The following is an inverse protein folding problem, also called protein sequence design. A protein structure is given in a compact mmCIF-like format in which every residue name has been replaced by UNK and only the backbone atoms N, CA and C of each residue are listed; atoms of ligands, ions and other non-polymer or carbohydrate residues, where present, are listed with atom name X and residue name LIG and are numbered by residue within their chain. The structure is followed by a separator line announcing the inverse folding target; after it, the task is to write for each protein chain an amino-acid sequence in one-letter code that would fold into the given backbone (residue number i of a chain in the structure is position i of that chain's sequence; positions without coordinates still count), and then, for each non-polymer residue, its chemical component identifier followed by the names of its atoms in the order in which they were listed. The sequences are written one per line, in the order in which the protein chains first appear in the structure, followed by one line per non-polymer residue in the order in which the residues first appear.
data_IF_659872367829
#
_entry.id   IF_659872367829
#
_cell.length_a   1.000
_cell.length_b   1.000
_cell.length_c   1.000
_cell.angle_alpha   90.00
_cell.angle_beta   90.00
_cell.angle_gamma   90.00
#
_symmetry.space_group_name_H-M   'P 1'
#
loop_
_entity.id
_entity.type
_entity.pdbx_description
1 polymer ?
#
# COMPACT_ATOMS: atom_id res chain seq x y z
N UNK A 1 -3.91 -16.21 17.65
CA UNK A 1 -3.72 -15.06 16.66
C UNK A 1 -4.86 -14.88 15.72
N UNK A 2 -6.39 -13.85 15.30
CA UNK A 2 -6.72 -13.56 15.18
C UNK A 2 -6.18 -13.50 13.50
N UNK A 3 -7.29 -13.74 12.40
CA UNK A 3 -6.34 -13.90 11.16
C UNK A 3 -6.63 -12.42 10.61
N UNK A 4 -5.79 -11.58 10.20
CA UNK A 4 -5.48 -10.19 9.80
C UNK A 4 -6.69 -10.30 8.63
N UNK A 5 -8.13 -9.11 8.68
CA UNK A 5 -8.86 -9.15 7.79
C UNK A 5 -8.41 -8.73 6.40
N UNK A 6 -9.31 -10.13 5.24
CA UNK A 6 -8.94 -9.10 4.14
C UNK A 6 -10.02 -8.27 3.41
N UNK A 7 -10.17 -7.74 2.14
CA UNK A 7 -10.79 -7.21 1.62
C UNK A 7 -10.55 -7.95 -0.29
N UNK A 8 -11.63 -8.07 -0.77
CA UNK A 8 -11.68 -8.58 -2.03
C UNK A 8 -11.57 -7.21 -3.43
N UNK A 9 -10.65 -7.91 -3.70
CA UNK A 9 -10.58 -6.67 -4.79
C UNK A 9 -11.61 -6.55 -5.84
N UNK A 10 -11.93 -5.58 -7.16
CA UNK A 10 -12.61 -6.21 -8.26
C UNK A 10 -12.28 -7.17 -9.33
N UNK A 11 -11.18 -8.18 -9.07
CA UNK A 11 -11.04 -9.45 -9.66
C UNK A 11 -10.99 -10.26 -8.76
N UNK A 12 -11.80 -10.35 -7.65
CA UNK A 12 -11.67 -11.53 -6.80
C UNK A 12 -10.68 -11.84 -5.94
N UNK A 13 -8.93 -11.17 -6.32
CA UNK A 13 -8.20 -11.43 -5.11
C UNK A 13 -8.31 -10.97 -3.87
N UNK A 14 -8.39 -11.76 -3.12
CA UNK A 14 -8.02 -10.94 -1.44
C UNK A 14 -6.79 -10.75 -1.07
N UNK A 15 -6.77 -9.39 -0.80
CA UNK A 15 -5.27 -8.96 -0.15
C UNK A 15 -5.43 -8.47 1.57
N UNK A 16 -4.97 -9.03 1.85
CA UNK A 16 -4.75 -8.33 3.69
C UNK A 16 -5.08 -6.94 4.07
N UNK A 17 -6.09 -6.72 4.84
CA UNK A 17 -5.92 -4.92 5.51
C UNK A 17 -4.72 -4.37 5.96
N UNK A 18 -4.43 -5.27 6.46
CA UNK A 18 -2.64 -4.57 7.01
C UNK A 18 -1.61 -5.25 6.69
N UNK A 19 -0.98 -3.99 5.75
CA UNK A 19 0.55 -5.05 5.16
C UNK A 19 1.37 -4.22 5.61
N UNK A 20 2.97 -4.53 5.37
CA UNK A 20 4.26 -4.02 5.44
C UNK A 20 4.70 -3.38 4.52
N UNK A 21 5.07 -2.19 4.84
CA UNK A 21 5.82 -1.38 4.18
C UNK A 21 7.16 -1.31 4.26
N UNK A 22 8.26 -0.95 2.92
CA UNK A 22 9.83 -1.58 2.96
C UNK A 22 10.05 -0.42 2.92
N UNK A 23 9.84 0.75 2.44
CA UNK A 23 10.01 2.33 1.99
C UNK A 23 11.16 3.14 2.83
N UNK A 24 12.43 3.02 2.34
CA UNK A 24 13.87 3.70 3.05
C UNK A 24 14.09 3.06 4.15
N UNK A 25 13.64 1.55 4.01
CA UNK A 25 14.51 0.64 4.61
C UNK A 25 15.96 0.75 3.82
N UNK A 26 17.07 0.48 4.19
CA UNK A 26 18.04 -0.06 3.39
C UNK A 26 18.34 -1.23 3.54
N UNK A 27 19.12 -1.50 2.02
CA UNK A 27 19.19 -2.99 1.66
C UNK A 27 19.20 -3.90 2.97
N UNK A 28 20.71 -3.70 3.82
CA UNK A 28 20.96 -4.40 4.87
C UNK A 28 20.14 -4.54 6.08
N UNK A 29 18.98 -3.54 6.08
CA UNK A 29 17.85 -3.92 7.04
C UNK A 29 17.11 -4.52 6.92
N UNK A 30 16.37 -4.65 5.62
CA UNK A 30 15.05 -4.78 4.73
C UNK A 30 15.13 -6.53 5.38
N UNK A 31 15.82 -7.02 4.97
CA UNK A 31 15.88 -8.65 5.48
C UNK A 31 15.30 -9.03 6.39
N UNK A 32 15.82 -8.84 7.10
CA UNK A 32 15.62 -8.47 8.91
C UNK A 32 14.41 -7.92 9.31
N UNK A 33 14.19 -6.88 8.91
CA UNK A 33 12.82 -6.54 9.15
C UNK A 33 11.20 -6.98 8.38
N UNK A 34 11.97 -7.59 7.39
CA UNK A 34 10.47 -8.28 6.46
C UNK A 34 10.35 -9.16 7.48
N UNK A 35 11.83 -10.38 7.68
CA UNK A 35 11.08 -11.72 8.64
C UNK A 35 10.34 -11.26 9.75
N UNK A 36 11.30 -10.26 10.29
CA UNK A 36 10.16 -9.59 12.03
C UNK A 36 8.97 -9.66 11.46
N UNK A 37 8.73 -8.52 10.36
CA UNK A 37 7.25 -8.34 9.91
C UNK A 37 6.73 -9.71 9.75
N UNK A 38 6.71 -10.98 9.03
CA UNK A 38 6.60 -12.24 9.17
C UNK A 38 5.83 -12.93 10.19
N UNK A 39 6.87 -13.10 11.18
CA UNK A 39 6.81 -13.57 12.22
C UNK A 39 6.00 -12.95 13.30
N UNK A 40 5.84 -11.84 13.34
CA UNK A 40 5.12 -10.87 13.72
C UNK A 40 2.92 -11.20 13.40
N UNK A 41 3.45 -11.65 12.15
CA UNK A 41 2.07 -12.53 11.30
C UNK A 41 1.54 -11.09 10.12
N UNK A 42 1.84 -10.15 9.87
CA UNK A 42 2.29 -9.64 8.55
C UNK A 42 2.07 -11.10 7.32
N UNK A 43 1.12 -10.76 6.55
CA UNK A 43 0.99 -11.56 5.14
C UNK A 43 1.06 -10.97 3.90
N UNK A 44 1.26 -9.41 3.93
CA UNK A 44 1.10 -8.30 2.79
C UNK A 44 2.63 -7.52 3.03
N UNK A 45 3.69 -7.75 1.95
CA UNK A 45 4.65 -7.26 2.02
C UNK A 45 4.72 -6.28 0.93
N UNK A 46 5.05 -5.06 0.84
CA UNK A 46 4.93 -3.85 0.01
C UNK A 46 6.53 -3.43 -0.20
N UNK A 47 6.79 -3.64 -1.63
CA UNK A 47 8.18 -3.08 -1.92
C UNK A 47 8.15 -2.04 -3.17
N UNK A 48 9.01 -1.55 -3.62
CA UNK A 48 9.21 -0.71 -5.05
C UNK A 48 10.58 -0.80 -5.64
N UNK A 49 10.78 -1.00 -7.01
CA UNK A 49 11.47 -0.79 -7.86
C UNK A 49 12.58 -0.08 -7.05
N UNK A 50 12.36 1.48 -7.12
CA UNK A 50 12.49 2.53 -6.27
C UNK A 50 13.52 2.46 -5.20
N UNK A 51 13.11 1.23 -4.00
CA UNK A 51 13.83 1.74 -2.96
C UNK A 51 14.57 0.74 -2.74
N UNK A 52 15.08 -0.15 -4.03
CA UNK A 52 16.23 -0.80 -3.93
C UNK A 52 16.99 -1.37 -3.54
N UNK A 53 15.28 -2.26 -2.54
CA UNK A 53 15.61 -3.37 -1.69
C UNK A 53 14.80 -4.85 -2.14
N UNK A 54 14.31 -4.75 -3.05
CA UNK A 54 13.54 -5.97 -3.63
C UNK A 54 13.96 -7.49 -3.74
N UNK A 55 15.14 -7.64 -3.89
CA UNK A 55 16.35 -8.71 -3.52
C UNK A 55 15.95 -8.91 -1.68
N UNK A 56 16.06 -8.17 -1.00
CA UNK A 56 16.15 -8.39 0.19
C UNK A 56 14.76 -8.89 0.55
N UNK A 57 14.26 -8.11 -0.12
CA UNK A 57 12.22 -8.73 -0.11
C UNK A 57 12.34 -9.85 -0.05
N UNK A 58 12.73 -10.06 -1.22
CA UNK A 58 12.60 -11.67 -1.72
C UNK A 58 13.35 -12.80 -1.12
N UNK A 59 14.58 -12.48 -0.58
CA UNK A 59 15.33 -13.25 0.31
C UNK A 59 14.12 -13.55 1.34
N UNK A 60 13.68 -12.35 2.52
CA UNK A 60 12.66 -12.96 3.74
C UNK A 60 11.94 -13.76 3.17
N UNK A 61 10.79 -13.36 2.40
CA UNK A 61 9.91 -14.05 1.70
C UNK A 61 10.32 -15.62 1.83
N UNK A 62 11.55 -15.97 1.04
CA UNK A 62 12.13 -16.93 1.00
C UNK A 62 12.56 -17.79 1.67
N UNK A 63 12.75 -17.15 3.31
CA UNK A 63 13.03 -17.82 4.14
C UNK A 63 12.34 -17.93 5.41
N UNK A 64 11.10 -16.98 5.41
CA UNK A 64 10.28 -17.17 6.29
C UNK A 64 9.86 -18.34 6.82
N UNK A 65 9.74 -19.75 5.93
CA UNK A 65 9.01 -20.87 5.85
C UNK A 65 7.11 -20.77 5.78
N UNK A 66 6.57 -19.60 5.49
CA UNK A 66 5.52 -19.62 5.18
C UNK A 66 5.27 -19.77 3.45
N UNK A 67 4.08 -20.90 3.27
CA UNK A 67 3.78 -21.12 2.21
C UNK A 67 3.57 -19.55 1.00
N UNK A 68 4.46 -19.74 -0.35
CA UNK A 68 4.03 -18.74 -0.88
C UNK A 68 3.02 -17.71 -0.83
N UNK A 69 1.79 -18.65 -1.04
CA UNK A 69 0.32 -18.45 -1.50
C UNK A 69 -0.31 -18.00 -0.39
N UNK A 70 0.20 -18.08 0.90
CA UNK A 70 -0.57 -16.58 2.14
C UNK A 70 0.36 -15.69 2.24
N UNK A 71 1.41 -15.10 1.32
CA UNK A 71 1.74 -14.36 1.56
C UNK A 71 1.54 -13.41 0.28
N UNK A 72 1.06 -12.14 0.88
CA UNK A 72 0.93 -11.12 -0.77
C UNK A 72 2.13 -10.03 -1.04
N UNK A 73 2.54 -9.94 -2.11
CA UNK A 73 3.86 -9.01 -2.11
C UNK A 73 3.61 -8.43 -3.64
N UNK A 74 3.70 -7.38 -2.62
CA UNK A 74 3.66 -5.57 -4.06
C UNK A 74 4.73 -5.62 -4.45
N UNK A 75 5.30 -5.35 -5.44
CA UNK A 75 5.86 -4.07 -5.74
C UNK A 75 5.81 -2.98 -7.40
N UNK A 76 5.91 -2.26 -7.73
CA UNK A 76 5.99 -1.23 -8.49
C UNK A 76 6.96 -0.41 -9.37
N UNK A 77 6.51 -0.51 -10.71
CA UNK A 77 7.21 0.47 -11.84
C UNK A 77 7.27 1.67 -11.49
N UNK A 78 8.77 2.13 -11.60
CA UNK A 78 9.25 3.44 -11.24
C UNK A 78 9.01 4.41 -12.65
N UNK A 79 9.01 5.51 -12.44
CA UNK A 79 9.11 6.85 -13.41
C UNK A 79 9.43 6.59 -14.80
N UNK A 80 10.93 6.31 -15.13
CA UNK A 80 11.95 6.09 -16.04
C UNK A 80 11.42 4.74 -16.83
N UNK A 81 10.75 3.59 -16.75
CA UNK A 81 10.33 2.80 -16.91
C UNK A 81 9.05 2.67 -17.69
N UNK A 82 8.06 4.06 -18.20
CA UNK A 82 7.09 3.95 -18.36
C UNK A 82 6.84 4.01 -19.83
N UNK A 83 5.75 3.01 -20.38
CA UNK A 83 5.65 2.75 -21.99
C UNK A 83 5.39 0.89 -21.64
N UNK A 84 4.90 0.80 -22.95
CA UNK A 84 4.74 -0.81 -22.99
C UNK A 84 5.50 -1.78 -22.76
N UNK A 85 6.54 -1.65 -23.64
CA UNK A 85 7.89 -3.08 -23.73
C UNK A 85 8.73 -2.34 -22.20
N UNK A 86 8.77 -1.56 -21.96
CA UNK A 86 9.75 -0.65 -21.48
C UNK A 86 9.04 -1.35 -19.70
N UNK A 87 7.91 -1.49 -19.51
CA UNK A 87 7.18 -1.70 -18.26
C UNK A 87 7.13 -3.40 -18.27
N UNK A 88 7.12 -4.55 -19.41
CA UNK A 88 6.93 -5.34 -19.42
C UNK A 88 8.51 -5.85 -19.20
N UNK A 89 9.75 -5.27 -19.46
CA UNK A 89 11.38 -5.76 -19.30
C UNK A 89 11.54 -5.36 -17.82
N UNK A 90 10.72 -4.35 -17.13
CA UNK A 90 10.72 -3.64 -15.71
C UNK A 90 10.04 -4.38 -14.72
N UNK A 91 8.63 -5.56 -15.30
CA UNK A 91 8.45 -6.34 -14.47
C UNK A 91 9.39 -7.63 -14.49
N UNK A 92 9.86 -8.00 -15.46
CA UNK A 92 10.81 -9.30 -15.70
C UNK A 92 12.12 -9.05 -14.32
N UNK A 93 12.13 -7.91 -14.46
CA UNK A 93 13.51 -7.30 -13.60
C UNK A 93 13.14 -7.26 -12.23
N UNK A 94 12.10 -6.77 -11.99
CA UNK A 94 11.20 -6.77 -10.39
C UNK A 94 11.63 -7.90 -10.29
N UNK A 95 10.64 -9.01 -10.80
CA UNK A 95 10.23 -10.52 -10.45
C UNK A 95 11.81 -10.95 -10.59
N UNK A 96 12.71 -11.06 -10.61
CA UNK A 96 14.11 -11.44 -10.95
C UNK A 96 14.99 -11.09 -9.88
N UNK A 97 14.58 -9.58 -9.21
CA UNK A 97 15.10 -9.51 -7.88
C UNK A 97 14.54 -9.74 -6.66
N UNK A 98 13.02 -9.99 -6.81
CA UNK A 98 12.64 -10.62 -5.86
C UNK A 98 12.76 -12.03 -5.83
N UNK A 99 13.17 -13.05 -6.95
CA UNK A 99 13.27 -14.51 -7.11
C UNK A 99 12.11 -15.15 -6.94
N UNK A 100 10.69 -14.49 -7.41
CA UNK A 100 9.73 -15.23 -7.44
C UNK A 100 8.75 -15.50 -8.59
N UNK A 101 8.81 -16.51 -8.46
CA UNK A 101 7.71 -17.02 -9.97
C UNK A 101 6.49 -15.96 -10.61
N UNK A 102 5.77 -15.64 -9.66
CA UNK A 102 4.71 -14.62 -9.67
C UNK A 102 4.77 -13.40 -8.82
N UNK A 103 3.76 -12.21 -8.83
CA UNK A 103 4.01 -10.99 -7.64
C UNK A 103 1.92 -11.38 -7.74
N UNK A 104 1.62 -11.16 -6.76
CA UNK A 104 -0.08 -10.58 -6.27
C UNK A 104 -0.34 -9.43 -6.76
N UNK A 105 0.50 -8.15 -6.69
CA UNK A 105 0.18 -6.84 -7.02
C UNK A 105 1.45 -6.42 -8.06
N UNK A 106 0.75 -5.76 -8.83
CA UNK A 106 2.08 -4.97 -9.26
C UNK A 106 1.59 -3.41 -9.95
N UNK A 107 2.06 -2.68 -9.56
CA UNK A 107 1.58 -0.93 -9.21
C UNK A 107 2.22 -0.08 -10.48
N UNK A 108 1.62 0.94 -11.07
CA UNK A 108 2.25 2.29 -11.55
C UNK A 108 2.85 3.14 -10.29
N UNK A 109 3.34 3.07 -10.63
CA UNK A 109 4.01 4.06 -8.81
C UNK A 109 3.67 5.57 -8.53
N UNK A 110 3.31 6.02 -10.22
CA UNK A 110 3.05 7.83 -10.07
C UNK A 110 2.49 7.57 -12.01
N UNK A 111 1.51 8.21 -12.01
CA UNK A 111 0.79 9.06 -13.35
C UNK A 111 2.30 9.52 -14.18
N UNK A 112 3.05 10.11 -13.77
CA UNK A 112 3.70 11.39 -14.38
C UNK A 112 3.28 11.96 -15.69
N UNK A 113 1.93 12.69 -15.50
CA UNK A 113 1.53 13.32 -16.50
C UNK A 113 2.00 13.82 -17.57
N UNK A 114 3.55 14.39 -17.45
CA UNK A 114 4.33 15.04 -18.06
C UNK A 114 4.80 14.54 -19.29
N UNK A 115 5.33 12.88 -19.17
CA UNK A 115 5.37 12.00 -19.86
C UNK A 115 4.06 11.88 -20.49
N UNK A 116 2.98 11.90 -20.40
CA UNK A 116 1.74 11.35 -20.84
C UNK A 116 1.55 9.53 -21.24
N UNK A 117 2.93 8.89 -20.88
CA UNK A 117 2.33 7.62 -21.01
C UNK A 117 2.17 6.48 -19.88
N UNK A 118 1.14 6.86 -19.20
CA UNK A 118 0.83 5.80 -18.06
C UNK A 118 -0.37 4.99 -18.94
N UNK A 119 -1.45 5.16 -19.72
CA UNK A 119 -2.61 4.16 -20.70
C UNK A 119 -1.36 3.25 -21.03
N UNK A 120 -0.32 3.98 -21.77
CA UNK A 120 0.07 2.77 -22.57
C UNK A 120 1.12 1.43 -21.64
N UNK A 121 1.42 2.03 -20.53
CA UNK A 121 1.69 1.41 -19.50
C UNK A 121 1.23 0.59 -19.05
N UNK A 122 -0.09 0.95 -18.33
CA UNK A 122 -0.88 0.47 -18.38
C UNK A 122 -1.25 -1.23 -19.29
N UNK A 123 -1.46 -0.73 -20.34
CA UNK A 123 -1.66 -2.22 -21.36
C UNK A 123 -0.67 -3.53 -21.19
N UNK A 124 0.19 -2.54 -20.66
CA UNK A 124 1.60 -3.66 -20.55
C UNK A 124 1.29 -4.37 -18.87
N UNK A 125 0.65 -3.86 -18.07
CA UNK A 125 0.18 -4.83 -17.08
C UNK A 125 -0.87 -5.40 -17.67
N UNK A 126 -1.98 -4.63 -17.51
CA UNK A 126 -3.31 -5.59 -18.87
C UNK A 126 -2.44 -6.82 -18.93
N UNK A 127 -2.08 -6.57 -19.81
CA UNK A 127 -1.24 -8.12 -20.61
C UNK A 127 -0.73 -9.04 -19.48
N UNK A 128 0.38 -8.33 -18.68
CA UNK A 128 0.91 -9.31 -17.30
C UNK A 128 0.01 -10.23 -16.71
N UNK A 129 -1.20 -9.19 -16.31
CA UNK A 129 -2.30 -10.04 -15.70
C UNK A 129 -2.87 -11.12 -16.48
N UNK A 130 -2.82 -11.04 -17.49
CA UNK A 130 -3.52 -12.17 -18.49
C UNK A 130 -3.01 -13.13 -19.06
N UNK A 131 -1.50 -13.33 -18.85
CA UNK A 131 -0.54 -13.73 -18.71
C UNK A 131 -0.52 -14.76 -17.25
N UNK A 132 -1.11 -14.57 -16.30
CA UNK A 132 -1.18 -14.52 -15.36
C UNK A 132 0.45 -14.81 -14.21
N UNK A 133 1.37 -13.36 -14.58
CA UNK A 133 2.35 -13.45 -14.24
C UNK A 133 1.75 -12.25 -13.10
N UNK A 134 1.14 -11.50 -12.77
CA UNK A 134 0.57 -11.06 -11.45
C UNK A 134 -0.82 -11.47 -11.29
N UNK A 135 -1.23 -11.65 -9.82
CA UNK A 135 -2.41 -11.81 -10.02
C UNK A 135 -3.44 -10.91 -9.67
N UNK A 136 -2.65 -9.45 -9.52
CA UNK A 136 -3.77 -8.20 -9.90
C UNK A 136 -3.01 -7.12 -9.93
N UNK A 137 -3.33 -6.23 -10.64
CA UNK A 137 -2.71 -4.61 -11.22
C UNK A 137 -3.47 -3.39 -10.57
N UNK A 138 -2.72 -2.66 -10.63
CA UNK A 138 -3.18 -1.36 -9.74
C UNK A 138 -2.54 0.04 -9.80
N UNK A 139 -2.37 0.55 -9.84
CA UNK A 139 -1.87 2.35 -9.26
C UNK A 139 -1.19 2.75 -8.10
N UNK A 140 -0.56 3.68 -8.22
CA UNK A 140 -0.28 4.66 -7.14
C UNK A 140 -0.25 6.36 -7.20
N UNK A 141 -0.85 6.89 -6.35
CA UNK A 141 -0.87 8.64 -6.42
C UNK A 141 -1.61 8.87 -7.99
N UNK A 142 -2.67 7.95 -8.50
CA UNK A 142 -3.37 8.41 -9.11
C UNK A 142 -4.44 9.70 -8.74
N UNK A 143 -4.81 10.30 -9.62
CA UNK A 143 -5.91 11.48 -8.96
C UNK A 143 -7.23 10.77 -10.36
N UNK A 144 -8.65 11.40 -9.75
CA UNK A 144 -9.47 10.92 -10.40
C UNK A 144 -9.41 11.50 -11.80
N UNK A 145 -8.46 12.39 -12.68
CA UNK A 145 -8.64 12.97 -13.71
C UNK A 145 -7.65 11.41 -14.33
N UNK A 146 -6.57 11.10 -13.72
CA UNK A 146 -5.59 10.09 -14.30
C UNK A 146 -6.89 8.55 -14.66
N UNK A 147 -7.75 8.19 -13.34
CA UNK A 147 -8.28 7.11 -13.25
C UNK A 147 -9.45 7.16 -14.18
N UNK A 148 -10.22 8.06 -14.30
CA UNK A 148 -10.83 8.65 -15.43
C UNK A 148 -10.52 8.07 -16.79
N UNK A 149 -8.88 8.55 -17.28
CA UNK A 149 -8.86 8.29 -18.27
C UNK A 149 -8.23 6.63 -18.95
N UNK A 150 -8.13 6.31 -17.59
CA UNK A 150 -7.49 4.24 -17.66
C UNK A 150 -8.80 4.13 -17.91
N UNK A 151 -9.89 4.08 -17.06
CA UNK A 151 -11.42 3.75 -17.30
C UNK A 151 -11.78 3.66 -19.27
N UNK A 152 -11.66 4.71 -19.56
CA UNK A 152 -11.95 5.27 -20.47
C UNK A 152 -11.74 4.77 -21.70
N UNK A 153 -10.11 4.33 -21.48
CA UNK A 153 -9.45 3.74 -22.29
C UNK A 153 -8.55 2.97 -22.85
N UNK A 154 -8.93 2.31 -21.59
CA UNK A 154 -8.71 0.44 -21.38
C UNK A 154 -9.81 -0.41 -21.18
N UNK A 155 -9.66 -2.05 -20.76
CA UNK A 155 -10.75 -2.63 -20.58
C UNK A 155 -11.12 -2.89 -19.06
N UNK A 156 -9.41 -3.01 -18.27
CA UNK A 156 -9.56 -2.96 -16.70
C UNK A 156 -9.27 -2.19 -15.99
N UNK A 157 -10.34 -2.08 -15.23
CA UNK A 157 -10.32 -0.89 -14.00
C UNK A 157 -9.34 -0.91 -12.69
N UNK A 158 -8.00 -0.34 -12.59
CA UNK A 158 -7.25 -0.77 -11.71
C UNK A 158 -8.24 -1.38 -10.27
N UNK A 159 -7.44 -2.52 -9.72
CA UNK A 159 -7.77 -3.44 -8.68
C UNK A 159 -7.61 -2.38 -7.45
N UNK A 160 -7.00 -1.50 -7.28
CA UNK A 160 -6.35 -0.94 -6.06
C UNK A 160 -5.39 0.38 -6.57
N UNK A 161 -5.72 1.65 -5.69
CA UNK A 161 -4.88 2.52 -5.82
C UNK A 161 -4.37 2.88 -4.11
N UNK A 162 -3.12 3.17 -4.28
CA UNK A 162 -2.06 3.30 -3.47
C UNK A 162 -1.73 4.72 -3.64
N UNK A 163 -2.27 5.68 -2.03
CA UNK A 163 -2.57 7.23 -2.06
C UNK A 163 -1.26 7.51 -0.80
N UNK A 164 -1.34 9.21 -0.72
CA UNK A 164 -0.93 9.06 0.63
C UNK A 164 -2.20 8.93 1.67
N UNK A 165 -1.88 9.07 2.39
CA UNK A 165 -3.17 9.01 3.28
C UNK A 165 -3.23 8.70 4.59
N UNK A 166 -3.62 9.50 5.61
CA UNK A 166 -3.42 9.55 7.14
C UNK A 166 -4.80 10.85 7.60
N UNK A 167 -4.54 11.23 8.57
CA UNK A 167 -5.79 11.95 9.49
C UNK A 167 -5.45 13.37 9.02
N UNK A 168 -4.54 14.00 8.41
CA UNK A 168 -4.42 15.09 7.88
C UNK A 168 -4.05 15.35 6.80
N UNK A 169 -5.04 14.06 6.07
CA UNK A 169 -4.93 14.21 4.42
C UNK A 169 -6.09 12.87 3.98
N UNK A 170 -6.69 12.57 4.26
CA UNK A 170 -8.25 11.37 4.73
C UNK A 170 -8.43 11.50 3.51
N UNK A 171 -8.51 12.22 2.11
CA UNK A 171 -8.53 12.13 0.93
C UNK A 171 -10.10 11.90 0.71
N UNK A 172 -11.11 12.63 0.81
CA UNK A 172 -12.64 11.90 1.18
C UNK A 172 -13.37 11.85 -0.46
N UNK A 173 -12.77 12.71 -1.51
CA UNK A 173 -13.37 12.94 -2.44
C UNK A 173 -12.34 11.79 -3.71
N UNK A 174 -11.09 11.50 -3.16
CA UNK A 174 -10.97 10.41 -3.90
C UNK A 174 -11.33 9.08 -3.67
N UNK A 175 -11.54 8.88 -2.59
CA UNK A 175 -11.68 7.32 -1.83
C UNK A 175 -13.46 7.56 -2.35
N UNK A 176 -14.25 8.69 -2.29
CA UNK A 176 -15.35 8.26 -3.02
C UNK A 176 -15.36 7.65 -4.21
N UNK A 177 -14.66 8.98 -5.09
CA UNK A 177 -14.24 7.81 -6.69
C UNK A 177 -14.10 6.64 -6.97
N UNK A 178 -13.23 6.15 -5.36
CA UNK A 178 -12.86 4.49 -5.65
C UNK A 178 -13.76 3.72 -5.82
N UNK A 179 -14.39 4.18 -4.13
CA UNK A 179 -15.89 3.10 -4.21
C UNK A 179 -16.88 3.28 -4.82
N UNK A 180 -16.80 4.35 -6.19
CA UNK A 180 -17.75 4.26 -7.07
C UNK A 180 -17.32 3.44 -8.30
N UNK A 181 -16.19 2.99 -8.42
CA UNK A 181 -15.52 2.34 -9.32
C UNK A 181 -15.00 1.39 -9.02
N UNK A 182 -15.07 0.36 -7.93
CA UNK A 182 -14.61 -0.39 -7.24
C UNK A 182 -13.44 -0.59 -7.42
N UNK A 183 -12.40 0.31 -6.97
CA UNK A 183 -10.98 0.39 -6.37
C UNK A 183 -10.71 0.58 -5.13
N UNK A 184 -9.89 -0.56 -4.36
CA UNK A 184 -9.77 -0.21 -3.28
C UNK A 184 -8.90 0.81 -3.12
N UNK A 185 -8.76 0.93 -1.69
CA UNK A 185 -7.63 2.11 -1.57
C UNK A 185 -6.80 1.74 -0.57
N UNK A 186 -5.59 2.26 -0.30
CA UNK A 186 -4.64 1.75 0.17
C UNK A 186 -3.55 2.92 0.56
N UNK A 187 -3.29 3.02 1.82
CA UNK A 187 -2.60 4.23 2.48
C UNK A 187 -1.49 4.23 2.23
N UNK A 188 -0.47 4.92 1.42
CA UNK A 188 1.17 4.94 2.37
C UNK A 188 1.39 6.34 2.94
N UNK A 189 2.49 5.74 3.94
CA UNK A 189 2.36 7.12 5.05
C UNK A 189 1.02 7.22 6.20
N UNK A 190 0.45 5.82 6.39
CA UNK A 190 -0.96 6.11 7.14
C UNK A 190 -0.65 6.45 8.42
N UNK A 191 0.66 6.51 8.98
CA UNK A 191 1.06 7.45 10.23
C UNK A 191 1.90 8.68 10.21
N UNK A 192 1.59 9.43 8.58
CA UNK A 192 2.13 10.95 8.74
C UNK A 192 3.56 10.78 8.96
N UNK A 193 3.94 9.71 8.73
CA UNK A 193 5.23 9.48 9.27
C UNK A 193 5.74 10.15 10.76
N UNK A 194 4.38 10.26 11.37
CA UNK A 194 4.41 9.69 13.35
C UNK A 194 4.01 11.91 13.56
N UNK A 195 3.86 12.37 12.63
CA UNK A 195 3.92 14.02 13.06
C UNK A 195 2.87 13.64 14.13
N UNK A 196 1.79 13.31 13.98
CA UNK A 196 0.21 13.03 14.35
C UNK A 196 0.10 12.38 15.76
N UNK A 197 1.89 12.38 16.52
CA UNK A 197 1.34 11.40 17.48
C UNK A 197 1.22 12.13 19.02
N UNK A 198 1.98 13.65 18.68
CA UNK A 198 1.68 14.20 20.07
C UNK A 198 0.40 15.22 19.37
N UNK A 199 -0.51 14.87 18.48
CA UNK A 199 -1.44 15.67 18.58
C UNK A 199 -2.29 15.54 20.02
N UNK A 200 -3.12 16.27 20.66
CA UNK A 200 -4.67 16.12 21.46
C UNK A 200 -4.98 15.32 21.41
N UNK A 201 -6.01 15.07 19.92
CA UNK A 201 -7.11 14.39 19.90
C UNK A 201 -6.45 12.88 19.60
N UNK A 202 -5.33 12.29 18.93
CA UNK A 202 -4.86 11.11 19.10
C UNK A 202 -4.24 11.17 20.42
N UNK A 203 -3.50 11.88 21.00
CA UNK A 203 -2.93 11.26 22.06
C UNK A 203 -3.90 11.05 23.38
N UNK A 204 -5.53 11.80 23.34
CA UNK A 204 -6.19 11.25 24.14
C UNK A 204 -7.20 10.23 24.17
N UNK A 205 -7.11 9.81 22.81
CA UNK A 205 -7.85 8.46 22.07
C UNK A 205 -6.79 7.78 22.28
N UNK A 206 -5.52 7.67 22.17
CA UNK A 206 -4.53 6.43 22.85
C UNK A 206 -4.55 5.94 24.08
N UNK A 207 -4.95 7.22 25.12
CA UNK A 207 -4.97 7.00 27.26
C UNK A 207 -6.49 6.36 26.91
N UNK A 208 -7.55 6.48 26.44
CA UNK A 208 -8.55 6.09 26.42
C UNK A 208 -8.57 4.44 26.29
N UNK A 209 -8.15 3.84 24.91
CA UNK A 209 -8.25 2.81 24.64
C UNK A 209 -7.08 1.96 24.98
N UNK A 210 -6.22 2.83 26.09
CA UNK A 210 -4.71 1.95 26.08
C UNK A 210 -3.87 1.36 25.42
N UNK A 211 -3.89 2.40 24.32
CA UNK A 211 -3.36 1.87 23.10
C UNK A 211 -2.32 2.78 22.63
N UNK A 212 -0.97 2.72 21.68
CA UNK A 212 -0.10 3.91 21.13
C UNK A 212 -1.13 4.62 19.99
N UNK A 213 -0.37 5.88 20.31
CA UNK A 213 -1.05 6.77 18.69
C UNK A 213 -1.13 5.86 17.14
N UNK A 214 -0.14 5.70 17.30
CA UNK A 214 0.43 4.20 15.81
C UNK A 214 -1.40 3.59 15.86
N UNK A 215 -1.55 2.37 16.98
CA UNK A 215 -2.46 1.84 16.88
C UNK A 215 -3.64 2.67 16.76
N UNK A 216 -3.88 3.90 17.48
CA UNK A 216 -5.06 4.58 17.01
C UNK A 216 -5.60 4.79 15.09
N UNK A 217 -4.45 5.21 15.21
CA UNK A 217 -4.34 5.58 13.74
C UNK A 217 -4.54 4.67 12.68
N UNK A 218 -3.59 3.59 13.01
CA UNK A 218 -3.82 2.30 12.02
C UNK A 218 -5.33 1.57 12.08
N UNK A 219 -5.70 1.50 12.97
CA UNK A 219 -7.25 1.28 13.53
C UNK A 219 -8.10 2.11 12.98
N UNK A 220 -8.46 3.35 12.54
CA UNK A 220 -9.03 4.32 12.14
C UNK A 220 -9.51 4.02 10.28
N UNK A 221 -7.68 3.81 10.10
CA UNK A 221 -7.74 3.01 8.67
C UNK A 221 -8.76 1.53 8.67
N UNK A 222 -8.56 0.81 8.99
CA UNK A 222 -8.59 -0.37 9.19
C UNK A 222 -10.61 -0.19 8.88
N UNK A 223 -10.90 0.72 10.16
CA UNK A 223 -12.43 0.74 10.55
C UNK A 223 -12.96 1.84 9.14
N UNK A 224 -12.29 2.39 8.55
CA UNK A 224 -13.09 3.05 7.13
C UNK A 224 -12.44 2.38 5.59
N UNK A 225 -11.97 1.33 5.93
CA UNK A 225 -12.24 0.28 4.97
C UNK A 225 -10.89 0.37 3.85
N UNK A 226 -9.84 0.92 5.02
CA UNK A 226 -8.84 1.30 3.90
C UNK A 226 -7.45 0.60 4.45
N UNK A 227 -6.96 -0.41 3.64
CA UNK A 227 -5.71 -1.12 3.58
C UNK A 227 -4.53 -0.43 4.09
N UNK A 228 -3.93 -0.40 5.11
CA UNK A 228 -2.53 0.15 5.36
C UNK A 228 -1.08 -0.17 5.42
N UNK A 229 -0.02 0.43 5.11
CA UNK A 229 0.79 -0.39 5.33
C UNK A 229 2.08 0.30 5.72
N UNK A 230 1.80 0.40 7.25
CA UNK A 230 3.02 1.01 8.24
C UNK A 230 4.23 0.34 8.09
N UNK A 231 5.55 1.41 7.94
CA UNK A 231 6.58 1.26 7.84
C UNK A 231 7.21 1.07 9.62
N UNK A 232 8.13 0.14 10.06
CA UNK A 232 9.02 0.37 10.83
C UNK A 232 10.20 -0.08 10.69
N UNK A 233 11.28 -0.32 11.44
CA UNK A 233 12.87 -0.76 11.39
C UNK A 233 12.68 -1.41 12.94
N UNK A 234 12.05 -0.91 13.93
CA UNK A 234 12.18 -1.57 15.11
C UNK A 234 11.34 -2.55 15.26
N UNK A 235 11.84 -3.83 15.90
CA UNK A 235 11.25 -5.23 15.89
C UNK A 235 9.99 -5.05 16.81
N UNK A 236 9.81 -4.17 18.31
CA UNK A 236 9.00 -3.87 18.92
C UNK A 236 7.61 -3.21 18.43
N UNK A 237 8.10 -1.86 16.86
CA UNK A 237 6.74 -1.09 16.73
C UNK A 237 6.36 -1.86 15.81
N UNK A 238 7.06 -3.01 14.93
CA UNK A 238 6.81 -3.91 13.96
C UNK A 238 5.30 -4.71 14.66
N UNK A 239 5.91 -5.08 15.81
CA UNK A 239 4.63 -5.87 16.35
C UNK A 239 3.61 -5.05 17.03
N UNK A 240 3.72 -3.89 17.71
CA UNK A 240 2.69 -2.90 17.77
C UNK A 240 1.96 -2.47 16.95
N UNK A 241 2.51 -2.39 15.58
CA UNK A 241 1.53 -1.83 14.51
C UNK A 241 0.92 -3.27 14.20
N UNK A 242 1.14 -4.13 14.40
CA UNK A 242 0.53 -5.37 14.20
C UNK A 242 -0.93 -5.69 14.85
N UNK A 243 -0.82 -5.19 16.42
CA UNK A 243 -1.88 -5.53 17.39
C UNK A 243 -2.35 -4.41 17.32
N UNK A 244 -3.55 -4.73 16.32
CA UNK A 244 -4.40 -3.47 16.22
C UNK A 244 -5.87 -4.01 15.83
N UNK A 245 -5.62 -5.46 15.79
CA UNK A 245 -7.28 -6.27 15.77
C UNK A 245 -8.36 -6.21 17.15
N UNK A 246 -7.88 -6.66 18.17
CA UNK A 246 -8.11 -6.62 19.39
C UNK A 246 -8.71 -5.64 20.39
N UNK A 247 -9.36 -4.07 19.09
CA UNK A 247 -10.29 -3.25 19.77
C UNK A 247 -10.92 -2.16 18.87
N UNK A 248 -12.09 -1.88 19.31
CA UNK A 248 -12.24 -0.92 18.25
C UNK A 248 -12.62 0.67 19.02
N UNK A 249 -12.62 1.80 17.54
CA UNK A 249 -12.72 2.77 18.13
C UNK A 249 -14.45 3.19 17.62
N UNK A 250 -15.09 3.95 18.47
CA UNK A 250 -16.25 4.21 18.45
C UNK A 250 -16.72 5.47 17.49
N UNK A 251 -17.43 5.40 16.71
CA UNK A 251 -17.99 6.38 15.89
C UNK A 251 -17.35 7.76 15.83
N UNK A 252 -17.74 8.36 17.66
CA UNK A 252 -17.51 9.53 17.54
C UNK A 252 -15.93 9.56 17.51
N UNK A 253 -15.28 8.96 18.32
CA UNK A 253 -14.21 9.00 17.86
C UNK A 253 -13.43 8.70 16.52
N UNK A 254 -13.93 7.91 15.53
CA UNK A 254 -13.74 8.24 14.38
C UNK A 254 -13.96 9.48 13.54
N UNK A 255 -15.15 9.95 13.95
CA UNK A 255 -15.58 11.46 13.40
C UNK A 255 -14.45 12.29 14.31
N UNK A 256 -13.68 12.41 15.23
CA UNK A 256 -13.35 13.54 16.23
C UNK A 256 -11.70 13.02 15.24
N UNK A 257 -11.26 12.07 14.51
CA UNK A 257 -10.49 11.79 14.25
C UNK A 257 -10.60 12.44 12.40
N UNK A 258 -11.35 12.08 11.89
CA UNK A 258 -11.84 13.23 10.65
C UNK A 258 -11.59 14.44 10.39
N UNK A 259 -12.15 15.05 11.70
CA UNK A 259 -11.79 16.77 11.50
C UNK A 259 -10.73 17.14 11.56
N UNK A 260 -9.02 15.90 11.64
CA UNK A 260 -8.06 16.51 11.79
C UNK A 260 -7.43 17.01 10.74
N UNK A 261 -8.18 16.76 9.47
CA UNK A 261 -8.14 17.05 8.05
C UNK A 261 -7.87 18.58 8.07
N UNK A 262 -6.93 18.59 7.21
CA UNK A 262 -6.13 20.02 7.38
C UNK A 262 -5.25 19.95 5.47
N UNK A 263 -5.86 19.01 4.51
CA UNK A 263 -5.19 18.79 3.10
C UNK A 263 -3.83 19.00 3.34
N UNK A 264 -3.01 18.58 4.57
CA UNK A 264 -1.21 18.59 4.52
C UNK A 264 -1.04 17.13 3.60
N UNK A 265 -0.14 17.19 2.69
CA UNK A 265 0.99 16.50 2.39
C UNK A 265 1.94 16.12 3.23
N UNK A 266 2.80 15.31 3.11
CA UNK A 266 4.07 14.59 3.75
C UNK A 266 4.78 14.66 2.31
N UNK A 267 4.15 14.44 1.47
CA UNK A 267 4.71 13.88 0.21
C UNK A 267 4.40 14.50 -0.73
N UNK A 268 5.25 14.43 -2.28
CA UNK A 268 4.68 15.22 -3.47
C UNK A 268 3.01 14.97 -4.06
N UNK A 269 3.09 16.02 -4.65
CA UNK A 269 1.38 16.18 -4.82
C UNK A 269 1.75 15.25 -6.57
N UNK A 270 0.67 14.39 -6.75
CA UNK A 270 0.73 13.33 -8.45
C UNK A 270 0.87 14.74 -9.34
N UNK A 271 0.29 15.81 -9.49
CA UNK A 271 0.32 16.17 -10.77
C UNK A 271 1.62 17.12 -10.86
N UNK A 272 2.64 16.94 -10.09
CA UNK A 272 3.86 17.81 -9.85
C UNK A 272 4.91 16.46 -10.23
N UNK A 273 4.97 15.20 -10.79
CA UNK A 273 5.81 14.35 -10.93
C UNK A 273 6.09 14.65 -12.74
#
# INVERSE_FOLDING_TARGET
MDAVPELTLNNGVRIPQLGYGVYKLPPEETERAVGTAIEAGYRSIDTAKLYRNEREVGKAVGASGVPREELFVTTKLWNDEHGYEAALAAFERSRGELGLDYLDLYLIHWPVPSLDRYVETWKALQKLLSDGSVRAIGVSNFQPVHLRRLIEQTEIVPALNQIELHPQLPQEELRAFHAAHGIATEAWAPLARGSMFSNSTIAGLARKYGRTPAQIILRWHLQRGTIAIPKSATPSRIAANFDVFGFELAADDIAAINELDTNHRTGLHPDGM
#
